data_IF_456983980888
#
_entry.id   IF_456983980888
#
_cell.length_a   1.000
_cell.length_b   1.000
_cell.length_c   1.000
_cell.angle_alpha   90.00
_cell.angle_beta   90.00
_cell.angle_gamma   90.00
#
_symmetry.space_group_name_H-M   'P 1'
#
loop_
_entity.id
_entity.type
_entity.pdbx_description
1 polymer ?
#
# COMPACT_ATOMS: atom_id res chain seq x y z
N UNK A 1 9.01 5.12 -20.52
CA UNK A 1 9.26 5.04 -19.36
C UNK A 1 7.85 5.38 -18.67
N UNK A 2 7.59 4.25 -17.58
CA UNK A 2 6.20 4.10 -17.11
C UNK A 2 5.73 5.07 -15.91
N UNK A 3 5.08 6.25 -15.62
CA UNK A 3 5.14 6.64 -14.35
C UNK A 3 3.57 6.70 -13.94
N UNK A 4 3.16 6.84 -12.93
CA UNK A 4 1.82 7.08 -12.01
C UNK A 4 1.29 7.93 -12.54
N UNK A 5 2.17 9.41 -12.66
CA UNK A 5 1.43 10.43 -13.27
C UNK A 5 0.93 10.60 -14.49
N UNK A 6 1.79 9.69 -14.95
CA UNK A 6 0.37 9.25 -16.68
C UNK A 6 -0.53 8.91 -16.96
N UNK A 7 -1.10 7.88 -15.60
CA UNK A 7 -2.42 6.89 -15.32
C UNK A 7 -3.59 7.64 -15.33
N UNK A 8 -4.54 7.66 -16.44
CA UNK A 8 -5.59 8.27 -16.66
C UNK A 8 -6.44 7.02 -15.30
N UNK A 9 -7.39 7.67 -14.57
CA UNK A 9 -8.17 6.54 -13.75
C UNK A 9 -7.61 5.92 -13.65
N UNK A 10 -6.61 6.04 -12.31
CA UNK A 10 -5.72 5.08 -11.70
C UNK A 10 -6.76 3.96 -10.97
N UNK A 11 -7.54 4.60 -10.48
CA UNK A 11 -8.28 3.33 -9.60
C UNK A 11 -8.71 2.44 -10.45
N UNK A 12 -9.14 2.55 -11.80
CA UNK A 12 -9.23 1.19 -12.48
C UNK A 12 -8.45 0.57 -13.26
N UNK A 13 -7.81 1.42 -13.39
CA UNK A 13 -6.14 0.46 -13.62
C UNK A 13 -5.63 0.05 -12.19
N UNK A 14 -5.22 0.02 -11.74
CA UNK A 14 -5.13 -0.69 -10.35
C UNK A 14 -5.75 -1.99 -10.04
N UNK A 15 -7.17 -1.80 -9.88
CA UNK A 15 -8.13 -2.87 -10.00
C UNK A 15 -7.74 -3.97 -11.35
N UNK A 16 -7.44 -3.20 -12.70
CA UNK A 16 -7.27 -4.30 -13.42
C UNK A 16 -5.89 -4.97 -13.50
N UNK A 17 -5.49 -4.11 -12.99
CA UNK A 17 -3.52 -4.65 -13.07
C UNK A 17 -2.90 -5.64 -11.69
N UNK A 18 -4.37 -6.01 -10.71
CA UNK A 18 -3.96 -6.76 -9.69
C UNK A 18 -5.23 -7.74 -9.05
N UNK A 19 -4.73 -9.04 -8.90
CA UNK A 19 -6.31 -9.98 -9.76
C UNK A 19 -6.97 -9.49 -8.02
N UNK A 20 -8.15 -9.66 -8.06
CA UNK A 20 -8.92 -9.34 -6.52
C UNK A 20 -8.65 -8.40 -5.91
N UNK A 21 -8.32 -7.03 -6.38
CA UNK A 21 -8.18 -6.28 -5.76
C UNK A 21 -8.86 -4.91 -5.22
N UNK A 22 -10.20 -5.45 -5.37
CA UNK A 22 -11.80 -4.95 -5.27
C UNK A 22 -12.05 -5.73 -3.30
N UNK A 23 -11.74 -7.50 -3.64
CA UNK A 23 -11.76 -8.24 -2.40
C UNK A 23 -10.43 -7.64 -1.05
N UNK A 24 -9.57 -7.11 -1.73
CA UNK A 24 -8.59 -6.25 -0.96
C UNK A 24 -9.11 -5.25 -0.46
N UNK A 25 -9.61 -4.48 -1.34
CA UNK A 25 -9.90 -2.79 -1.18
C UNK A 25 -11.40 -2.94 0.18
N UNK A 26 -12.13 -4.01 -0.17
CA UNK A 26 -13.04 -4.04 0.77
C UNK A 26 -12.42 -4.48 1.93
N UNK A 27 -11.56 -5.54 2.40
CA UNK A 27 -11.23 -5.97 3.15
C UNK A 27 -10.47 -4.63 4.44
N UNK A 28 -9.78 -4.23 3.54
CA UNK A 28 -9.22 -3.23 4.51
C UNK A 28 -10.30 -2.07 4.64
N UNK A 29 -11.22 -1.71 3.85
CA UNK A 29 -12.13 -0.63 4.44
C UNK A 29 -13.25 -1.34 5.54
N UNK A 30 -13.31 -2.35 5.31
CA UNK A 30 -14.25 -3.09 6.90
C UNK A 30 -13.37 -3.00 8.01
N UNK A 31 -11.98 -4.10 7.73
CA UNK A 31 -10.87 -4.23 8.87
C UNK A 31 -10.91 -2.61 9.95
N UNK A 32 -10.83 -1.40 8.96
CA UNK A 32 -10.64 -0.35 9.56
C UNK A 32 -11.28 0.04 10.74
N UNK A 33 -13.04 0.21 10.40
CA UNK A 33 -13.42 -0.01 11.75
C UNK A 33 -13.46 -0.33 12.65
N UNK A 34 -12.67 -1.55 12.92
CA UNK A 34 -12.50 -2.30 14.12
C UNK A 34 -11.22 -1.29 15.07
N UNK A 35 -10.57 -0.71 14.01
CA UNK A 35 -9.26 0.29 14.72
C UNK A 35 -9.23 2.19 14.90
N UNK A 36 -10.31 2.59 13.91
CA UNK A 36 -10.71 3.96 14.12
C UNK A 36 -11.49 4.31 15.35
N UNK A 37 -10.81 4.91 16.22
CA UNK A 37 -11.06 5.68 17.66
C UNK A 37 -11.21 7.05 17.17
N UNK A 38 -12.46 7.39 18.24
CA UNK A 38 -13.08 9.10 17.94
C UNK A 38 -11.44 9.61 18.18
N UNK A 39 -11.43 11.13 18.05
CA UNK A 39 -10.37 12.39 18.07
C UNK A 39 -8.67 11.48 17.57
N UNK A 40 -8.91 10.27 16.69
CA UNK A 40 -7.16 9.87 16.60
C UNK A 40 -7.27 10.51 14.96
N UNK A 41 -6.26 9.91 14.45
CA UNK A 41 -5.69 10.20 13.47
C UNK A 41 -5.97 8.54 12.43
N UNK A 42 -6.17 8.89 11.15
CA UNK A 42 -6.02 7.38 10.49
C UNK A 42 -4.62 8.30 9.32
N UNK A 43 -4.11 7.86 9.10
CA UNK A 43 -2.94 7.54 7.63
C UNK A 43 -2.56 6.55 6.66
N UNK A 44 -3.11 7.20 5.48
CA UNK A 44 -2.63 6.16 4.22
C UNK A 44 -1.48 6.68 3.48
N UNK A 45 -0.62 5.89 3.53
CA UNK A 45 0.66 6.18 2.98
C UNK A 45 0.59 5.71 1.73
N UNK A 46 0.83 6.58 0.54
CA UNK A 46 0.91 6.42 -0.97
C UNK A 46 -0.74 6.37 -1.25
N UNK A 47 -1.15 7.00 -0.95
CA UNK A 47 -2.60 7.33 -0.81
C UNK A 47 -3.51 7.56 -1.81
N UNK A 48 -2.59 8.12 -3.28
CA UNK A 48 -3.16 8.31 -4.76
C UNK A 48 -4.23 8.91 -4.63
N UNK A 49 -5.10 8.83 -5.57
CA UNK A 49 -6.67 8.97 -5.65
C UNK A 49 -7.61 9.80 -4.28
N UNK A 50 -6.87 9.37 -2.82
CA UNK A 50 -7.78 9.36 -1.80
C UNK A 50 -9.01 8.29 -1.55
N UNK A 51 -8.84 7.18 -2.45
CA UNK A 51 -10.58 6.98 -2.22
C UNK A 51 -10.60 5.90 -1.02
N UNK A 52 -9.71 5.55 -0.31
CA UNK A 52 -9.63 4.72 0.70
C UNK A 52 -9.96 5.27 2.07
N UNK A 53 -9.26 6.80 1.67
CA UNK A 53 -9.47 7.79 2.83
C UNK A 53 -11.34 8.25 2.68
N UNK A 54 -11.87 8.74 1.68
CA UNK A 54 -13.04 9.22 1.24
C UNK A 54 -13.88 8.34 1.36
N UNK A 55 -13.46 6.26 1.53
CA UNK A 55 -14.91 5.85 1.99
C UNK A 55 -14.50 5.36 3.27
N UNK A 56 -13.52 5.21 4.02
CA UNK A 56 -13.54 4.83 5.42
C UNK A 56 -14.00 6.34 6.23
N UNK A 57 -15.31 5.82 6.88
CA UNK A 57 -15.64 6.51 7.89
C UNK A 57 -14.93 6.88 9.09
N UNK A 58 -14.85 8.34 9.33
CA UNK A 58 -13.95 8.25 10.66
C UNK A 58 -14.22 10.11 11.31
N UNK A 59 -14.30 9.96 12.34
CA UNK A 59 -14.83 11.08 13.01
C UNK A 59 -13.22 12.31 13.49
N UNK A 60 -12.02 11.60 13.58
CA UNK A 60 -11.07 12.11 14.13
C UNK A 60 -10.17 13.43 12.78
N UNK A 61 -9.15 12.87 12.69
CA UNK A 61 -8.31 13.33 11.59
C UNK A 61 -7.70 11.99 10.28
N UNK A 62 -8.31 12.40 9.07
CA UNK A 62 -7.59 11.75 7.99
C UNK A 62 -6.62 12.49 7.18
N UNK A 63 -5.58 11.66 7.08
CA UNK A 63 -4.04 12.38 6.49
C UNK A 63 -4.01 11.04 4.74
N UNK A 64 -3.75 11.89 3.75
CA UNK A 64 -3.39 11.25 2.60
C UNK A 64 -2.00 11.73 2.39
N UNK A 65 -0.65 10.93 1.93
CA UNK A 65 0.14 11.49 2.03
C UNK A 65 0.49 10.45 0.44
N UNK A 66 1.02 11.26 -0.68
CA UNK A 66 1.39 10.60 -1.80
C UNK A 66 2.45 11.35 -2.42
N UNK A 67 3.50 11.08 -3.03
CA UNK A 67 4.92 12.13 -3.54
C UNK A 67 4.58 12.15 -4.71
N UNK A 68 3.46 11.74 -5.49
CA UNK A 68 2.92 12.33 -7.08
C UNK A 68 1.75 12.95 -6.75
N UNK A 69 1.78 14.45 -6.95
CA UNK A 69 1.15 15.37 -6.29
C UNK A 69 0.13 15.48 -7.67
N UNK A 70 0.06 15.15 -8.62
CA UNK A 70 -0.76 14.98 -9.93
C UNK A 70 -1.88 13.53 -9.34
N UNK A 71 -1.62 12.67 -8.73
CA UNK A 71 -2.96 11.69 -8.07
C UNK A 71 -3.66 12.16 -7.02
N UNK A 72 -3.04 13.39 -6.22
CA UNK A 72 -3.76 13.65 -5.31
C UNK A 72 -4.93 14.35 -5.60
N UNK A 73 -6.16 14.15 -4.94
CA UNK A 73 -7.73 15.37 -4.93
C UNK A 73 -7.35 16.40 -4.79
N UNK A 74 -7.92 16.63 -6.46
CA UNK A 74 -7.58 18.42 -6.57
C UNK A 74 -8.84 19.33 -5.79
N UNK A 75 -9.82 18.59 -5.58
CA UNK A 75 -10.61 19.13 -4.91
C UNK A 75 -11.50 17.72 -3.97
N UNK A 76 -11.09 18.51 -2.66
CA UNK A 76 -11.68 17.93 -1.11
C UNK A 76 -12.58 18.04 -0.56
N UNK A 77 -13.90 17.25 -1.07
CA UNK A 77 -15.04 17.46 -0.13
C UNK A 77 -15.60 17.20 0.97
N UNK A 78 -14.82 16.26 1.37
CA UNK A 78 -14.23 15.36 2.74
C UNK A 78 -13.25 16.23 4.03
N UNK A 79 -13.12 16.15 4.53
CA UNK A 79 -12.21 16.37 5.92
C UNK A 79 -11.31 15.70 5.83
N UNK A 80 -10.41 15.45 4.88
CA UNK A 80 -9.06 14.65 4.36
C UNK A 80 -8.12 16.00 4.10
N UNK A 81 -6.92 15.68 5.12
CA UNK A 81 -5.77 16.56 4.41
C UNK A 81 -4.98 15.84 3.62
N UNK A 82 -4.48 15.89 2.55
CA UNK A 82 -3.14 15.77 1.21
C UNK A 82 -2.33 16.42 1.51
N UNK A 83 -1.14 15.86 1.58
CA UNK A 83 0.12 16.08 1.93
C UNK A 83 1.07 15.46 0.05
N UNK A 84 1.09 16.17 -0.53
CA UNK A 84 2.67 15.96 -1.43
C UNK A 84 3.79 15.63 -0.99
N UNK A 85 4.38 14.55 -0.15
CA UNK A 85 5.23 14.91 0.13
C UNK A 85 6.18 13.19 0.21
N UNK A 86 7.04 13.26 0.06
CA UNK A 86 8.25 12.15 -0.34
C UNK A 86 8.52 11.28 1.63
N UNK A 87 7.36 10.41 1.67
CA UNK A 87 7.21 9.88 3.41
C UNK A 87 9.08 8.85 3.80
N UNK A 88 9.85 9.13 2.96
CA UNK A 88 11.12 8.78 3.50
C UNK A 88 11.87 9.87 3.62
N UNK A 89 11.35 11.01 3.93
CA UNK A 89 11.91 12.46 4.43
C UNK A 89 11.26 11.86 5.96
N UNK A 90 11.72 13.13 7.10
CA UNK A 90 10.73 13.25 8.18
C UNK A 90 9.10 13.46 7.84
N UNK A 91 8.44 12.87 8.14
CA UNK A 91 7.16 13.21 8.41
C UNK A 91 6.77 12.30 9.95
N UNK A 92 5.93 12.83 10.89
CA UNK A 92 5.65 12.79 12.31
C UNK A 92 4.52 11.98 12.40
N UNK A 93 4.39 10.96 12.56
CA UNK A 93 3.29 10.17 12.90
C UNK A 93 3.30 10.16 14.33
N UNK A 94 1.35 11.09 15.12
CA UNK A 94 1.27 10.74 16.17
C UNK A 94 -0.34 10.53 16.07
N UNK A 95 -0.78 10.41 17.64
CA UNK A 95 -1.84 9.69 17.88
C UNK A 95 -2.30 8.39 16.95
N UNK A 96 -1.64 7.80 16.18
CA UNK A 96 -2.72 6.99 15.13
C UNK A 96 -3.15 5.71 15.45
N UNK A 97 -4.76 5.67 15.21
CA UNK A 97 -5.34 4.87 15.86
C UNK A 97 -5.30 3.62 14.31
N UNK A 98 -4.85 3.89 13.30
CA UNK A 98 -4.84 2.88 11.98
C UNK A 98 -3.63 4.03 10.83
N UNK A 99 -2.93 3.07 10.40
CA UNK A 99 -2.11 3.40 9.44
C UNK A 99 -1.95 2.16 8.10
N UNK A 100 -2.12 2.88 7.19
CA UNK A 100 -2.22 2.29 6.12
C UNK A 100 -1.00 2.45 4.67
N UNK A 101 -0.76 1.14 4.27
CA UNK A 101 0.23 1.47 2.67
C UNK A 101 -0.14 0.31 1.92
N UNK A 102 -0.85 0.55 0.69
CA UNK A 102 -1.03 -0.75 -0.35
C UNK A 102 -0.22 -0.32 -1.37
N UNK A 103 0.37 -1.26 -1.41
CA UNK A 103 1.02 -1.39 -2.62
C UNK A 103 2.51 -0.31 -2.90
N UNK A 104 2.70 0.76 -1.69
CA UNK A 104 3.69 1.90 -1.76
C UNK A 104 5.02 1.42 -1.64
N UNK A 105 5.33 0.93 -0.23
CA UNK A 105 6.68 1.05 0.03
C UNK A 105 7.47 -0.14 -0.81
N UNK A 106 7.11 -0.86 -1.64
CA UNK A 106 7.62 -1.59 -2.79
C UNK A 106 8.60 -0.67 -3.37
N UNK A 107 8.68 0.39 -3.85
CA UNK A 107 8.97 1.46 -4.69
C UNK A 107 9.91 2.32 -3.67
N UNK A 108 9.72 2.37 -2.32
CA UNK A 108 11.09 3.31 -1.37
C UNK A 108 12.16 2.26 -1.23
N UNK A 109 13.46 2.80 -1.38
CA UNK A 109 14.57 2.33 -1.33
C UNK A 109 14.67 1.54 -0.07
N UNK A 110 15.28 -0.11 0.01
CA UNK A 110 15.35 -0.67 0.78
C UNK A 110 16.23 -0.34 1.61
N UNK A 111 17.28 0.62 1.81
CA UNK A 111 17.42 0.85 2.94
C UNK A 111 17.02 1.95 3.97
N UNK A 112 15.96 2.55 3.30
CA UNK A 112 15.17 3.66 3.92
C UNK A 112 13.76 2.87 4.85
N UNK A 113 13.09 1.65 4.37
CA UNK A 113 11.96 1.07 4.96
C UNK A 113 12.12 0.83 6.27
N UNK A 114 13.49 0.23 6.97
CA UNK A 114 13.18 -0.21 8.30
C UNK A 114 13.08 0.81 8.84
N UNK A 115 13.71 1.98 8.48
CA UNK A 115 13.34 3.74 9.65
C UNK A 115 11.63 3.98 9.21
N UNK A 116 11.14 3.47 8.34
CA UNK A 116 9.96 4.04 8.35
C UNK A 116 9.06 2.96 8.80
N UNK A 117 9.39 1.90 8.87
CA UNK A 117 8.49 0.95 9.85
C UNK A 117 8.53 1.21 11.48
N UNK A 118 10.01 1.38 11.62
CA UNK A 118 9.77 2.06 13.12
C UNK A 118 8.95 3.25 13.29
N UNK A 119 9.18 4.28 12.52
CA UNK A 119 8.36 5.60 12.65
C UNK A 119 6.95 5.31 12.56
N UNK A 120 6.54 4.15 11.69
CA UNK A 120 4.92 3.84 11.73
C UNK A 120 4.34 3.09 13.15
N UNK A 121 5.34 2.53 13.62
CA UNK A 121 5.57 1.42 14.95
C UNK A 121 5.04 2.65 16.26
N UNK A 122 6.01 3.79 16.20
CA UNK A 122 6.06 4.44 17.22
C UNK A 122 4.81 5.15 17.16
N UNK A 123 4.68 5.81 16.18
CA UNK A 123 3.31 6.75 15.44
C UNK A 123 2.15 6.23 16.42
N UNK A 124 1.78 4.68 16.06
CA UNK A 124 0.63 4.35 16.28
C UNK A 124 0.39 4.17 17.92
N UNK A 125 -1.03 4.51 18.42
CA UNK A 125 -1.29 4.01 19.73
C UNK A 125 -1.41 2.54 19.77
N UNK A 126 -0.85 2.35 21.43
CA UNK A 126 -1.35 0.75 22.18
C UNK A 126 -2.95 0.44 21.03
N UNK A 127 -2.98 -0.98 20.57
CA UNK A 127 -3.63 -1.87 20.08
C UNK A 127 -4.19 -0.91 18.47
N UNK A 128 -3.60 0.20 18.15
CA UNK A 128 -3.33 0.74 17.08
C UNK A 128 -2.85 -0.31 16.00
N UNK A 129 -3.15 -0.14 14.78
CA UNK A 129 -2.65 -1.32 13.58
C UNK A 129 -2.27 -0.63 12.40
N UNK A 130 -1.52 -1.12 12.22
CA UNK A 130 -0.78 -1.36 10.72
C UNK A 130 -1.05 -2.28 9.35
N UNK A 131 -1.83 -1.42 8.11
CA UNK A 131 -2.60 -2.65 7.26
C UNK A 131 -1.27 -2.46 6.04
N UNK A 132 -0.67 -3.42 5.76
CA UNK A 132 0.54 -3.44 4.91
C UNK A 132 0.33 -3.97 3.54
N UNK A 133 0.15 -3.74 2.45
CA UNK A 133 0.16 -4.93 1.07
C UNK A 133 1.01 -4.40 0.22
N UNK A 134 1.85 -5.70 -0.11
CA UNK A 134 2.43 -5.38 -0.87
C UNK A 134 3.36 -6.42 -2.31
N UNK A 135 3.89 -6.54 -3.72
CA UNK A 135 3.89 -7.35 -4.05
C UNK A 135 5.03 -7.85 -3.70
N UNK A 136 5.05 -9.28 -3.38
CA UNK A 136 6.53 -10.01 -2.93
C UNK A 136 7.19 -10.90 -4.18
N UNK A 137 8.30 -11.38 -4.06
CA UNK A 137 8.83 -12.59 -4.60
C UNK A 137 8.59 -13.83 -3.83
N UNK A 138 8.83 -14.94 -4.64
CA UNK A 138 8.19 -16.04 -4.49
C UNK A 138 10.02 -16.37 -3.77
N UNK A 139 9.95 -17.14 -2.95
CA UNK A 139 11.29 -17.95 -2.73
C UNK A 139 12.14 -19.36 -3.69
N UNK A 140 11.02 -19.19 -4.58
CA UNK A 140 11.76 -20.30 -5.61
C UNK A 140 11.36 -19.35 -7.41
N UNK A 141 12.63 -19.53 -7.61
CA UNK A 141 12.77 -18.49 -9.24
C UNK A 141 11.79 -19.37 -10.09
N UNK A 142 11.83 -20.67 -9.87
CA UNK A 142 10.08 -21.48 -10.72
C UNK A 142 9.09 -21.16 -10.54
N UNK A 143 8.42 -21.21 -9.06
CA UNK A 143 7.67 -20.37 -8.77
C UNK A 143 7.31 -19.06 -9.03
N UNK A 144 8.32 -18.37 -9.08
CA UNK A 144 8.11 -16.51 -9.35
C UNK A 144 8.05 -16.49 -10.66
N UNK A 145 8.25 -17.15 -11.83
CA UNK A 145 8.33 -16.97 -13.07
C UNK A 145 7.01 -17.57 -13.81
N UNK A 146 6.33 -18.70 -12.41
CA UNK A 146 4.45 -18.66 -12.79
C UNK A 146 4.05 -18.23 -12.59
N UNK A 147 3.87 -17.55 -11.30
CA UNK A 147 3.33 -16.52 -11.09
C UNK A 147 3.25 -15.42 -11.48
N UNK A 148 4.54 -15.02 -12.32
CA UNK A 148 4.38 -13.59 -13.14
C UNK A 148 4.05 -14.04 -14.71
N UNK A 149 4.18 -14.91 -15.13
CA UNK A 149 3.45 -15.74 -16.11
C UNK A 149 1.68 -15.57 -16.06
N UNK A 150 1.11 -16.09 -14.35
CA UNK A 150 -0.58 -15.57 -14.42
C UNK A 150 -0.65 -14.29 -14.34
N UNK A 151 0.06 -13.78 -13.62
CA UNK A 151 -0.22 -12.21 -13.95
C UNK A 151 -0.45 -11.68 -14.97
N UNK A 152 0.64 -12.06 -16.11
CA UNK A 152 0.69 -11.39 -17.19
C UNK A 152 -0.95 -11.86 -18.15
N UNK A 153 -1.37 -13.71 -18.39
CA UNK A 153 -2.60 -14.28 -18.27
C UNK A 153 -3.95 -12.96 -17.64
N UNK A 154 -4.11 -12.99 -16.24
CA UNK A 154 -5.00 -11.87 -16.10
C UNK A 154 -5.09 -10.71 -16.55
N UNK A 155 -3.64 -9.91 -17.28
CA UNK A 155 -4.43 -8.52 -17.21
C UNK A 155 -4.15 -8.42 -18.73
N UNK A 156 -4.33 -9.65 -19.30
CA UNK A 156 -4.92 -9.50 -20.81
C UNK A 156 -6.10 -9.06 -21.53
N UNK A 157 -7.46 -8.97 -20.99
CA UNK A 157 -8.62 -8.84 -20.88
C UNK A 157 -8.51 -7.26 -20.81
N UNK A 158 -7.40 -6.64 -20.45
CA UNK A 158 -7.43 -5.01 -20.05
C UNK A 158 -6.72 -4.27 -20.31
N UNK A 159 -5.54 -5.27 -21.04
CA UNK A 159 -4.37 -4.52 -21.51
C UNK A 159 -3.75 -5.62 -22.82
N UNK A 160 -3.03 -4.28 -23.63
CA UNK A 160 -2.18 -5.16 -25.03
C UNK A 160 -0.99 -6.25 -24.57
N UNK A 161 -0.22 -6.83 -25.23
CA UNK A 161 0.87 -7.68 -24.99
C UNK A 161 2.27 -7.00 -24.83
N UNK A 162 1.98 -5.70 -25.36
CA UNK A 162 3.27 -4.62 -25.57
C UNK A 162 3.27 -3.77 -24.65
N UNK A 163 2.02 -3.45 -23.78
CA UNK A 163 2.11 -3.37 -22.98
C UNK A 163 2.33 -3.39 -21.20
N UNK A 164 1.70 -4.89 -21.39
CA UNK A 164 1.70 -5.59 -20.65
C UNK A 164 3.59 -5.71 -20.41
N UNK A 165 3.82 -6.01 -21.00
CA UNK A 165 5.90 -6.47 -21.02
C UNK A 165 6.70 -5.03 -20.87
N UNK A 166 6.07 -3.61 -21.39
CA UNK A 166 7.18 -2.71 -21.06
C UNK A 166 6.58 -1.98 -19.88
N UNK A 167 5.37 -2.41 -19.55
CA UNK A 167 4.77 -1.80 -17.94
C UNK A 167 5.65 -2.92 -16.98
N UNK A 168 5.74 -4.04 -17.21
CA UNK A 168 6.52 -4.88 -16.45
C UNK A 168 7.49 -4.69 -16.03
N UNK A 169 8.83 -4.30 -17.89
CA UNK A 169 9.97 -4.04 -17.74
C UNK A 169 10.27 -2.64 -16.77
N UNK A 170 9.16 -1.76 -17.07
CA UNK A 170 9.27 -0.84 -16.35
C UNK A 170 9.42 -0.65 -15.04
N UNK A 171 8.23 -1.49 -14.25
CA UNK A 171 7.91 -1.33 -12.85
C UNK A 171 9.26 -2.35 -12.48
N UNK A 172 9.77 -3.02 -13.35
CA UNK A 172 11.04 -4.12 -12.63
C UNK A 172 12.61 -2.55 -11.96
N UNK A 173 12.63 -1.72 -13.14
CA UNK A 173 13.33 -1.04 -12.71
C UNK A 173 13.02 0.21 -11.17
N UNK A 174 12.03 0.24 -11.02
CA UNK A 174 11.21 1.34 -10.11
C UNK A 174 10.99 0.60 -8.36
N UNK A 175 10.42 -1.13 -8.91
CA UNK A 175 10.10 -1.45 -7.14
C UNK A 175 11.35 -2.42 -7.24
N UNK A 176 11.32 -2.86 -5.50
CA UNK A 176 12.29 -3.21 -4.74
C UNK A 176 11.34 -4.31 -4.17
N UNK A 177 10.77 -5.38 -4.62
CA UNK A 177 10.19 -6.19 -3.41
C UNK A 177 10.51 -7.10 -2.67
N UNK A 178 10.60 -7.35 -1.62
CA UNK A 178 10.79 -8.25 -1.13
C UNK A 178 10.23 -9.30 -1.07
N UNK A 179 10.57 -11.07 -0.30
CA UNK A 179 10.01 -12.03 0.04
C UNK A 179 9.10 -11.93 0.90
N UNK A 180 7.66 -12.74 1.35
CA UNK A 180 6.93 -12.08 2.72
C UNK A 180 7.84 -12.74 3.84
N UNK A 181 8.50 -13.49 4.28
CA UNK A 181 9.66 -13.87 5.25
C UNK A 181 10.43 -12.38 5.33
N UNK A 182 11.20 -11.66 4.62
CA UNK A 182 11.93 -10.56 4.50
C UNK A 182 11.03 -8.89 4.93
N UNK A 183 9.86 -9.54 4.92
CA UNK A 183 9.09 -7.75 5.31
C UNK A 183 8.27 -8.31 6.24
N UNK A 184 8.03 -9.53 6.57
CA UNK A 184 7.61 -9.87 8.04
C UNK A 184 8.68 -9.66 9.01
N UNK A 185 9.54 -10.24 8.44
CA UNK A 185 11.09 -9.70 9.65
C UNK A 185 11.58 -8.69 9.85
N UNK A 186 11.00 -7.68 8.79
CA UNK A 186 11.02 -5.83 9.11
C UNK A 186 9.72 -5.54 9.75
N UNK A 187 8.52 -5.77 9.88
CA UNK A 187 7.67 -5.37 10.65
C UNK A 187 7.86 -6.20 11.96
N UNK A 188 8.73 -7.01 12.59
CA UNK A 188 8.81 -7.59 14.18
C UNK A 188 10.30 -6.85 14.63
N UNK A 189 11.31 -6.59 13.41
CA UNK A 189 12.51 -5.66 13.66
C UNK A 189 11.82 -4.28 14.19
N UNK A 190 10.76 -3.86 13.98
CA UNK A 190 9.80 -2.65 13.94
C UNK A 190 9.50 -2.40 15.20
N UNK A 191 9.32 -3.72 16.07
CA UNK A 191 8.40 -3.80 17.33
C UNK A 191 7.06 -4.31 17.11
N UNK A 192 6.50 -4.95 16.15
CA UNK A 192 5.17 -5.65 15.35
C UNK A 192 5.44 -7.29 15.91
N UNK A 193 4.90 -7.36 17.35
CA UNK A 193 4.66 -8.87 17.80
C UNK A 193 4.14 -10.04 16.75
N UNK A 194 3.14 -8.81 16.75
CA UNK A 194 1.74 -9.93 15.77
C UNK A 194 1.13 -9.52 14.38
N UNK A 195 0.92 -10.49 13.69
CA UNK A 195 0.66 -10.01 12.61
C UNK A 195 -0.15 -11.38 11.72
N UNK A 196 -1.11 -11.07 10.68
CA UNK A 196 -1.79 -12.17 10.43
C UNK A 196 -2.04 -11.37 8.71
N UNK A 197 -2.09 -12.76 8.06
CA UNK A 197 -2.59 -12.36 6.32
C UNK A 197 -3.54 -12.35 6.29
N UNK A 198 -4.25 -11.10 5.89
CA UNK A 198 -5.37 -11.21 5.83
C UNK A 198 -5.65 -10.88 4.71
N UNK A 199 -5.16 -11.02 3.61
CA UNK A 199 -5.22 -11.52 2.01
C UNK A 199 -4.11 -11.53 1.64
N UNK A 200 -4.77 -12.96 -0.02
CA UNK A 200 -2.99 -13.10 -0.82
C UNK A 200 -4.00 -13.47 -1.98
N UNK A 201 -3.81 -12.67 -3.49
CA UNK A 201 -3.95 -13.04 -4.54
C UNK A 201 -2.42 -13.16 -5.43
N UNK A 202 -1.88 -14.22 -6.13
CA UNK A 202 -0.75 -14.39 -6.51
C UNK A 202 0.53 -13.80 -5.67
N UNK A 203 1.40 -12.95 -6.14
CA UNK A 203 2.29 -12.77 -5.14
C UNK A 203 2.15 -11.35 -4.64
N UNK A 204 0.95 -10.81 -4.86
CA UNK A 204 0.80 -9.78 -3.83
C UNK A 204 -0.15 -10.72 -2.30
N UNK A 205 0.28 -9.73 -1.18
CA UNK A 205 -0.14 -9.89 0.12
C UNK A 205 -0.32 -9.02 1.23
N UNK A 206 -1.97 -8.88 1.87
CA UNK A 206 -1.53 -7.64 2.31
C UNK A 206 -1.60 -8.36 3.68
N UNK A 207 -1.16 -7.83 4.85
CA UNK A 207 -1.19 -7.89 6.46
C UNK A 207 -1.61 -7.01 7.33
N UNK A 208 -1.76 -7.70 8.17
CA UNK A 208 -2.73 -6.51 9.44
C UNK A 208 -1.36 -6.62 10.56
N UNK A 209 -1.13 -5.73 11.12
CA UNK A 209 -0.14 -5.49 12.58
C UNK A 209 -1.17 -5.16 13.39
N UNK A 210 -0.70 -5.44 15.01
CA UNK A 210 -1.39 -4.47 15.85
C UNK A 210 -0.23 -4.22 16.83
N UNK A 211 -0.10 -2.81 17.53
CA UNK A 211 1.09 -2.34 17.97
C UNK A 211 0.40 -3.03 19.69
#
# INVERSE_FOLDING_TARGET
MFSFDTVNNFDDHIASSIPAYDALFDTVVTLSDFFLLPDTTFIDIGCSTGKLLETVRHDGVKIGIDKSRNLLPRFNPTPVEYFSYDITEYFGFEDCSLITSIFTLQFIDSTKRQELLNRIYDGLRPNGAFIWAEKVYAESGKIQEMLTSTLHQHKRPYFDAMEILDKDADLRKLMRPNTSAKNQQMAKDAGFEQGELIWKSLNFEAWLYIK
#
